data_IF_104520288566
#
_entry.id   IF_104520288566
#
_cell.length_a   1.000
_cell.length_b   1.000
_cell.length_c   1.000
_cell.angle_alpha   90.00
_cell.angle_beta   90.00
_cell.angle_gamma   90.00
#
_symmetry.space_group_name_H-M   'P 1'
#
loop_
_entity.id
_entity.type
_entity.pdbx_description
1 polymer ?
#
# COMPACT_ATOMS: atom_id res chain seq x y z
N UNK A 1 -12.55 -8.76 1.02
CA UNK A 1 -11.41 -7.95 -0.22
C UNK A 1 -11.94 -6.16 -0.19
N UNK A 2 -13.15 -5.92 -0.57
CA UNK A 2 -13.33 -4.44 -0.64
C UNK A 2 -13.51 -3.70 0.21
N UNK A 3 -14.33 -4.59 1.53
CA UNK A 3 -14.12 -4.38 2.46
C UNK A 3 -12.44 -3.43 3.91
N UNK A 4 -11.57 -4.53 3.19
CA UNK A 4 -9.88 -4.47 3.23
C UNK A 4 -9.29 -3.45 2.52
N UNK A 5 -9.81 -3.16 0.85
CA UNK A 5 -9.23 -2.26 0.22
C UNK A 5 -9.79 -1.13 0.51
N UNK A 6 -11.26 -0.50 1.39
CA UNK A 6 -11.34 0.73 1.73
C UNK A 6 -10.54 0.64 3.15
N UNK A 7 -10.88 0.25 3.46
CA UNK A 7 -9.92 0.11 5.39
C UNK A 7 -8.38 0.32 4.89
N UNK A 8 -7.81 0.09 4.39
CA UNK A 8 -6.43 -0.38 4.19
C UNK A 8 -5.86 1.44 3.37
N UNK A 9 -6.89 1.89 2.25
CA UNK A 9 -6.56 3.18 1.79
C UNK A 9 -6.71 4.34 2.63
N UNK A 10 -7.74 4.21 3.17
CA UNK A 10 -7.95 5.19 4.42
C UNK A 10 -7.04 5.03 5.58
N UNK A 11 -6.36 4.05 5.98
CA UNK A 11 -5.87 4.02 7.16
C UNK A 11 -4.31 4.32 6.47
N UNK A 12 -3.76 4.20 5.40
CA UNK A 12 -2.45 4.53 4.64
C UNK A 12 -2.30 6.35 4.21
N UNK A 13 -3.78 6.42 3.36
CA UNK A 13 -4.03 7.94 3.42
C UNK A 13 -3.57 8.11 4.98
N UNK A 14 -4.14 8.29 5.95
CA UNK A 14 -4.23 8.95 7.38
C UNK A 14 -2.66 8.68 8.17
N UNK A 15 -1.86 8.11 7.62
CA UNK A 15 -0.41 7.82 7.75
C UNK A 15 0.11 8.93 7.44
N UNK A 16 -0.12 9.47 5.99
CA UNK A 16 0.57 10.68 5.41
C UNK A 16 -0.35 11.81 5.56
N UNK A 17 -1.15 11.71 5.76
CA UNK A 17 -2.05 12.76 6.15
C UNK A 17 -2.22 13.34 7.52
N UNK A 18 -2.09 13.05 8.67
CA UNK A 18 -1.92 12.34 10.00
C UNK A 18 -0.18 12.88 10.20
N UNK A 19 0.06 14.15 10.18
CA UNK A 19 1.83 14.85 11.00
C UNK A 19 2.34 14.14 11.35
N UNK A 20 1.65 13.80 12.89
CA UNK A 20 2.46 12.94 13.81
C UNK A 20 2.45 11.26 13.61
N UNK A 21 1.66 10.72 12.75
CA UNK A 21 1.71 9.04 12.61
C UNK A 21 2.55 9.23 11.26
N UNK A 22 2.80 10.28 10.55
CA UNK A 22 3.51 10.29 9.25
C UNK A 22 4.82 10.26 9.88
N UNK A 23 5.39 11.53 10.57
CA UNK A 23 6.56 11.71 11.81
C UNK A 23 7.11 10.70 12.06
N UNK A 24 6.32 10.16 13.12
CA UNK A 24 6.58 8.81 14.24
C UNK A 24 6.92 7.47 13.31
N UNK A 25 5.83 7.22 12.51
CA UNK A 25 5.65 5.62 11.97
C UNK A 25 5.90 5.61 10.75
N UNK A 26 5.45 6.19 10.16
CA UNK A 26 5.33 5.90 8.44
C UNK A 26 6.55 6.62 7.83
N UNK A 27 7.53 7.60 8.41
CA UNK A 27 8.27 8.22 7.90
C UNK A 27 9.85 6.66 7.44
N UNK A 28 9.73 5.92 8.77
CA UNK A 28 10.39 4.98 8.51
C UNK A 28 10.19 4.07 7.23
N UNK A 29 9.29 3.72 6.89
CA UNK A 29 9.22 2.73 5.69
C UNK A 29 9.45 3.88 4.42
N UNK A 30 8.85 5.48 4.46
CA UNK A 30 9.47 6.25 3.38
C UNK A 30 10.74 6.70 3.23
N UNK A 31 11.49 5.98 3.98
CA UNK A 31 13.42 6.53 3.69
C UNK A 31 13.90 6.04 2.30
N UNK A 32 13.48 4.54 1.84
CA UNK A 32 13.37 3.92 0.73
C UNK A 32 12.78 4.39 -0.27
N UNK A 33 12.77 6.05 -0.72
CA UNK A 33 12.04 6.62 -1.51
C UNK A 33 12.78 6.99 -3.00
N UNK A 34 14.02 6.27 -3.30
CA UNK A 34 15.19 5.94 -4.58
C UNK A 34 14.47 4.73 -4.92
N UNK A 35 14.61 4.38 -6.23
CA UNK A 35 14.93 3.19 -7.21
C UNK A 35 16.03 2.30 -6.91
N UNK A 36 17.09 2.70 -6.22
CA UNK A 36 18.13 2.05 -5.83
C UNK A 36 18.05 1.83 -4.58
N UNK A 37 16.75 2.35 -3.30
CA UNK A 37 16.47 1.70 -2.08
C UNK A 37 15.23 1.36 -1.82
N UNK A 38 14.36 1.57 -2.89
CA UNK A 38 12.92 0.55 -2.99
C UNK A 38 13.42 -1.09 -3.40
N UNK A 39 12.80 -1.98 -2.33
CA UNK A 39 13.31 -3.23 -2.75
C UNK A 39 11.84 -4.24 -2.08
N UNK A 40 11.89 -5.25 -2.53
CA UNK A 40 11.18 -5.97 -1.82
C UNK A 40 11.17 -6.02 -0.21
N UNK A 41 12.54 -6.29 -0.02
CA UNK A 41 12.66 -5.63 1.62
C UNK A 41 12.17 -4.60 2.25
N UNK A 42 12.37 -3.37 1.50
CA UNK A 42 12.10 -2.06 1.78
C UNK A 42 10.53 -1.85 2.07
N UNK A 43 9.51 -2.67 1.20
CA UNK A 43 8.00 -2.99 1.50
C UNK A 43 7.59 -3.93 2.74
N UNK A 44 9.15 -4.61 3.87
CA UNK A 44 8.70 -4.85 4.82
C UNK A 44 9.47 -4.09 6.40
N UNK A 45 10.12 -3.37 5.36
CA UNK A 45 10.62 -2.12 6.87
C UNK A 45 9.63 -1.01 7.43
N UNK A 46 8.84 -1.15 8.22
CA UNK A 46 7.57 -0.47 8.65
C UNK A 46 8.42 -0.12 10.36
N UNK A 47 7.93 1.04 10.89
CA UNK A 47 7.48 1.20 12.32
C UNK A 47 6.56 -0.27 13.00
N UNK A 48 6.96 -0.84 14.03
CA UNK A 48 6.04 -2.10 14.11
C UNK A 48 4.78 -1.61 14.13
N UNK A 49 4.02 -0.32 14.98
CA UNK A 49 2.95 0.52 15.19
C UNK A 49 2.22 0.83 13.91
N UNK A 50 3.19 0.79 12.55
CA UNK A 50 2.84 1.29 11.19
C UNK A 50 1.50 -0.11 10.63
N UNK A 51 2.58 -1.08 10.47
CA UNK A 51 2.18 -2.11 10.26
C UNK A 51 0.95 -2.96 11.34
N UNK A 52 0.94 -2.52 12.34
CA UNK A 52 -0.37 -2.51 13.29
C UNK A 52 -1.12 -2.03 12.60
N UNK A 53 -1.25 -0.59 12.67
CA UNK A 53 -2.06 0.46 12.06
C UNK A 53 -3.09 -0.45 10.53
N UNK A 54 -1.80 -0.44 9.72
CA UNK A 54 -2.19 -1.32 8.14
C UNK A 54 -3.05 -2.51 8.24
N UNK A 55 -2.53 -3.24 9.14
CA UNK A 55 -3.22 -4.34 9.29
C UNK A 55 -4.96 -4.50 10.05
N UNK A 56 -4.89 -3.32 10.89
CA UNK A 56 -6.36 -3.41 11.49
C UNK A 56 -7.78 -3.42 10.44
N UNK A 57 -8.02 -3.11 9.17
CA UNK A 57 -8.93 -3.35 8.70
C UNK A 57 -9.22 -4.86 8.52
N UNK A 58 -7.91 -5.89 8.23
CA UNK A 58 -8.02 -7.11 7.92
C UNK A 58 -9.01 -7.78 9.34
N UNK A 59 -8.36 -7.25 10.42
CA UNK A 59 -9.13 -7.63 11.62
C UNK A 59 -9.96 -7.38 11.86
N UNK A 60 -10.63 -6.06 11.84
CA UNK A 60 -12.08 -5.97 11.77
C UNK A 60 -12.80 -6.44 11.03
N UNK A 61 -12.56 -6.60 9.51
CA UNK A 61 -13.33 -7.27 8.23
C UNK A 61 -13.87 -8.85 8.96
N UNK A 62 -13.41 -9.21 9.82
CA UNK A 62 -13.48 -11.06 10.43
C UNK A 62 -14.75 -10.80 11.67
N UNK A 63 -15.31 -9.75 12.04
CA UNK A 63 -16.01 -9.49 12.50
C UNK A 63 -17.62 -8.96 11.91
N UNK A 64 -17.46 -8.90 10.51
CA UNK A 64 -18.34 -8.37 9.13
C UNK A 64 -18.08 -9.98 8.42
N UNK A 65 -17.36 -10.08 7.79
CA UNK A 65 -17.71 -11.66 7.48
C UNK A 65 -16.47 -12.89 8.07
N UNK A 66 -17.46 -13.38 8.29
CA UNK A 66 -17.18 -15.27 8.57
C UNK A 66 -15.99 -15.50 7.72
N UNK A 67 -14.88 -16.15 8.48
CA UNK A 67 -13.27 -16.06 7.59
C UNK A 67 -13.21 -17.49 8.02
N UNK A 68 -12.87 -18.76 7.43
CA UNK A 68 -12.17 -19.94 8.50
C UNK A 68 -10.24 -19.14 8.44
N UNK A 69 -9.90 -19.82 9.86
CA UNK A 69 -8.91 -19.17 10.28
C UNK A 69 -7.90 -19.15 9.14
N UNK A 70 -7.51 -20.71 8.37
CA UNK A 70 -6.45 -20.73 7.56
C UNK A 70 -6.97 -19.92 6.60
N UNK A 71 -8.01 -19.79 6.19
CA UNK A 71 -8.55 -18.84 5.25
C UNK A 71 -7.86 -17.73 5.42
N UNK A 72 -7.87 -17.00 6.28
CA UNK A 72 -7.46 -15.65 6.79
C UNK A 72 -5.62 -15.80 6.59
N UNK A 73 -5.38 -16.66 7.27
CA UNK A 73 -3.44 -17.18 7.78
C UNK A 73 -2.96 -17.04 5.97
N UNK A 74 -3.85 -17.81 4.88
CA UNK A 74 -3.64 -17.69 3.61
C UNK A 74 -2.98 -16.10 3.01
N UNK A 75 -4.50 -15.53 3.10
CA UNK A 75 -4.69 -14.10 2.98
C UNK A 75 -3.62 -13.23 3.60
N UNK A 76 -3.06 -13.33 4.60
CA UNK A 76 -2.13 -12.81 5.29
C UNK A 76 -0.56 -13.00 4.88
N UNK A 77 -0.50 -14.46 4.75
CA UNK A 77 0.99 -14.66 3.53
C UNK A 77 0.56 -14.28 2.28
N UNK A 78 -0.55 -14.02 1.69
CA UNK A 78 -0.30 -13.49 0.28
C UNK A 78 -0.42 -12.12 0.24
N UNK A 79 -0.70 -11.78 1.10
CA UNK A 79 -0.38 -10.09 1.60
C UNK A 79 0.89 -9.57 1.84
N UNK A 80 1.82 -10.80 2.56
CA UNK A 80 3.25 -10.11 2.85
C UNK A 80 4.15 -10.15 1.36
N UNK A 81 3.31 -11.30 0.22
CA UNK A 81 4.03 -12.16 -0.90
C UNK A 81 3.79 -10.24 -1.96
N UNK A 82 2.70 -9.86 -1.51
CA UNK A 82 1.69 -8.91 -2.62
C UNK A 82 2.76 -7.74 -1.95
N UNK A 83 2.81 -7.59 -0.78
CA UNK A 83 4.00 -6.11 -0.12
C UNK A 83 5.29 -6.34 -0.64
N UNK A 84 6.09 -7.83 -1.01
CA UNK A 84 7.26 -7.39 -1.21
C UNK A 84 6.79 -7.00 -2.89
N UNK A 85 5.93 -7.63 -3.57
CA UNK A 85 6.02 -7.43 -4.77
C UNK A 85 5.94 -6.07 -5.24
N UNK A 86 5.07 -5.00 -4.73
CA UNK A 86 4.94 -3.73 -5.24
C UNK A 86 6.02 -2.73 -4.72
N UNK A 87 7.11 -3.64 -4.22
CA UNK A 87 8.23 -2.65 -3.89
C UNK A 87 9.45 -2.94 -4.57
N UNK A 88 9.58 -3.98 -5.44
CA UNK A 88 10.60 -4.90 -6.59
C UNK A 88 10.72 -3.78 -7.96
N UNK A 89 9.96 -1.95 -7.96
CA UNK A 89 10.07 -1.64 -8.91
C UNK A 89 9.60 -2.16 -10.39
N UNK A 90 9.12 -2.71 -10.30
CA UNK A 90 8.86 -3.63 -11.97
C UNK A 90 7.54 -3.53 -12.18
N UNK A 91 7.18 -2.21 -12.95
CA UNK A 91 5.51 -2.45 -13.48
C UNK A 91 5.20 -3.09 -14.57
N UNK A 92 4.33 -3.64 -13.74
CA UNK A 92 3.64 -4.91 -14.62
C UNK A 92 3.07 -4.57 -15.71
N UNK A 93 2.12 -3.41 -15.58
CA UNK A 93 1.17 -2.75 -16.60
C UNK A 93 -0.19 -3.60 -16.75
N UNK A 94 -0.58 -3.98 -15.36
CA UNK A 94 -1.92 -5.08 -15.57
C UNK A 94 -3.01 -4.10 -14.81
N UNK A 95 -4.22 -3.61 -15.61
CA UNK A 95 -5.23 -2.63 -15.13
C UNK A 95 -6.49 -3.82 -14.72
N UNK A 96 -6.63 -3.35 -13.79
CA UNK A 96 -6.63 -2.35 -12.36
C UNK A 96 -5.92 -2.45 -11.04
N UNK A 97 -4.77 -2.92 -11.52
CA UNK A 97 -3.76 -3.51 -10.35
C UNK A 97 -2.42 -2.70 -9.61
N UNK A 98 -2.92 -2.26 -8.42
CA UNK A 98 -1.99 -1.33 -7.88
C UNK A 98 -0.63 -1.81 -7.44
N UNK A 99 0.06 -1.67 -8.99
CA UNK A 99 1.53 -3.08 -8.68
C UNK A 99 2.59 -1.63 -8.58
N UNK A 100 3.50 -2.32 -8.98
CA UNK A 100 5.08 -1.57 -7.94
C UNK A 100 4.88 -0.25 -8.73
N UNK A 101 4.80 -0.24 -10.31
CA UNK A 101 4.84 1.18 -10.78
C UNK A 101 3.98 2.13 -10.08
N UNK A 102 3.16 2.17 -9.88
CA UNK A 102 1.79 2.65 -9.12
C UNK A 102 2.66 3.07 -7.43
N UNK A 103 3.01 2.24 -6.65
CA UNK A 103 3.30 2.17 -5.33
C UNK A 103 4.97 2.92 -5.75
N UNK A 104 5.89 3.13 -6.80
CA UNK A 104 6.86 4.00 -6.58
C UNK A 104 6.77 5.07 -6.57
N UNK A 105 5.71 5.37 -7.66
CA UNK A 105 5.17 6.93 -7.69
C UNK A 105 4.84 7.68 -5.88
N UNK A 106 3.81 6.33 -5.58
CA UNK A 106 3.84 6.92 -3.90
C UNK A 106 5.21 6.77 -3.06
N UNK A 107 6.36 6.49 -3.03
CA UNK A 107 7.06 6.35 -2.39
C UNK A 107 7.81 7.90 -2.55
N UNK A 108 8.12 8.00 -4.15
CA UNK A 108 8.98 9.62 -4.37
C UNK A 108 7.86 11.02 -4.23
N UNK A 109 6.45 10.55 -4.23
CA UNK A 109 5.78 11.82 -4.03
C UNK A 109 4.74 11.87 -2.78
N UNK A 110 4.99 11.00 -1.95
CA UNK A 110 4.17 11.28 -1.11
C UNK A 110 2.58 11.35 -0.36
N UNK A 111 2.03 11.74 -2.22
CA UNK A 111 0.71 12.15 -2.01
C UNK A 111 -0.49 10.94 -3.05
N UNK A 112 -0.07 10.41 -3.84
CA UNK A 112 -0.62 9.53 -4.60
C UNK A 112 -0.81 8.42 -4.43
N UNK A 113 -1.66 7.26 -4.94
CA UNK A 113 -1.78 6.00 -4.64
C UNK A 113 -1.28 5.03 -3.51
N UNK A 114 -2.49 5.58 -2.87
CA UNK A 114 -2.73 5.27 -1.62
C UNK A 114 -3.25 3.44 -1.40
N UNK A 115 -4.08 3.03 -2.40
CA UNK A 115 -4.44 1.62 -2.71
C UNK A 115 -3.81 0.66 -2.20
N UNK A 116 -4.29 -0.48 -2.16
CA UNK A 116 -3.97 -1.77 -1.74
C UNK A 116 -3.62 -3.06 -3.04
N UNK A 117 -4.61 -3.50 -3.40
CA UNK A 117 -4.63 -4.40 -4.63
C UNK A 117 -4.87 -4.04 -6.08
N UNK A 118 -5.62 -2.74 -5.97
CA UNK A 118 -5.89 -2.10 -6.95
C UNK A 118 -6.23 -0.64 -7.01
N UNK A 119 -6.27 0.04 -7.94
CA UNK A 119 -6.39 1.43 -8.05
C UNK A 119 -7.45 2.12 -7.80
N UNK A 120 -9.04 1.39 -7.59
CA UNK A 120 -10.08 1.69 -7.43
C UNK A 120 -10.40 2.47 -6.70
N UNK A 121 -9.82 2.47 -5.21
CA UNK A 121 -10.00 3.78 -4.81
C UNK A 121 -9.09 5.07 -4.26
N UNK A 122 -8.02 4.48 -5.37
CA UNK A 122 -7.20 6.05 -5.25
C UNK A 122 -8.08 6.64 -6.76
N UNK A 123 -8.62 6.01 -7.79
CA UNK A 123 -9.77 6.73 -8.75
C UNK A 123 -10.81 7.09 -7.90
N UNK A 124 -11.40 6.63 -7.41
CA UNK A 124 -12.52 7.16 -6.55
C UNK A 124 -12.11 8.21 -5.74
N UNK A 125 -11.28 8.46 -5.19
CA UNK A 125 -10.82 9.57 -3.99
C UNK A 125 -9.88 10.35 -4.62
N UNK A 126 -9.28 10.67 -5.92
CA UNK A 126 -8.64 11.49 -6.69
C UNK A 126 -7.41 11.63 -6.13
N UNK A 127 -7.10 10.28 -5.74
CA UNK A 127 -5.66 10.70 -5.56
C UNK A 127 -4.70 9.42 -6.50
N UNK A 128 -5.39 9.26 -7.23
CA UNK A 128 -4.84 8.24 -8.92
C UNK A 128 -3.29 8.87 -9.39
N UNK A 129 -2.26 8.22 -9.87
CA UNK A 129 -1.26 8.97 -10.41
C UNK A 129 -0.95 7.78 -11.13
N UNK A 130 -0.86 7.98 -12.61
CA UNK A 130 -0.35 6.82 -13.64
C UNK A 130 0.79 6.52 -13.76
N UNK A 131 1.53 5.77 -13.55
CA UNK A 131 3.02 5.53 -13.81
C UNK A 131 3.35 6.02 -15.40
N UNK A 132 2.47 5.59 -16.27
CA UNK A 132 2.79 5.85 -17.75
C UNK A 132 2.32 7.25 -18.51
N UNK A 133 1.61 7.91 -17.47
CA UNK A 133 1.10 9.52 -17.75
C UNK A 133 2.37 9.97 -16.96
N UNK A 134 3.25 10.11 -16.23
CA UNK A 134 4.45 10.32 -15.25
C UNK A 134 5.51 10.49 -16.01
N UNK A 135 5.90 9.32 -16.26
CA UNK A 135 6.28 8.77 -17.58
C UNK A 135 6.80 9.72 -18.96
N UNK A 136 5.66 10.17 -19.08
CA UNK A 136 5.63 11.11 -20.26
C UNK A 136 6.02 12.39 -20.43
N UNK A 137 5.97 13.10 -18.77
CA UNK A 137 6.36 14.27 -18.03
C UNK A 137 7.62 14.41 -17.40
N UNK A 138 8.59 13.36 -17.77
CA UNK A 138 9.62 13.51 -17.26
C UNK A 138 10.75 13.25 -18.41
#
# INVERSE_FOLDING_TARGET
MALVEFGIYWMHRELHDIKPLYKYLHTTHHIYNKQNTLSPFAGLAFHPLDGILQAIPHTISLFIVPTHFMTHMLLLFCEGVWTANIHDCIHGKIWPVMGAGYHTIHHTTYKHNYGHYTIWMDWMFGTLRDPEEDLKKA
#
